data_IF_685310633291
#
_entry.id   IF_685310633291
#
_cell.length_a   1.000
_cell.length_b   1.000
_cell.length_c   1.000
_cell.angle_alpha   90.00
_cell.angle_beta   90.00
_cell.angle_gamma   90.00
#
_symmetry.space_group_name_H-M   'P 1'
#
loop_
_entity.id
_entity.type
_entity.pdbx_description
1 polymer ?
#
# COMPACT_ATOMS: atom_id res chain seq x y z
N UNK A 1 -15.22 -31.36 -1.46
CA UNK A 1 -14.41 -30.23 -1.35
C UNK A 1 -15.44 -29.55 -0.47
N UNK A 2 -14.81 -29.02 0.42
CA UNK A 2 -15.37 -28.04 2.05
C UNK A 2 -15.71 -26.93 1.37
N UNK A 3 -16.93 -27.06 2.03
CA UNK A 3 -17.78 -25.85 1.26
C UNK A 3 -17.01 -24.48 1.70
N UNK A 4 -16.80 -23.09 1.44
CA UNK A 4 -16.31 -22.07 2.03
C UNK A 4 -17.27 -21.94 3.17
N UNK A 5 -16.57 -22.28 4.62
CA UNK A 5 -17.12 -21.87 5.67
C UNK A 5 -16.63 -20.39 6.03
N UNK A 6 -17.63 -19.60 5.94
CA UNK A 6 -17.18 -18.02 6.60
C UNK A 6 -17.37 -18.29 7.90
N UNK A 7 -16.54 -18.27 9.45
CA UNK A 7 -16.82 -17.59 10.99
C UNK A 7 -16.98 -15.78 11.00
N UNK A 8 -17.56 -15.81 11.42
CA UNK A 8 -17.47 -13.70 12.10
C UNK A 8 -17.27 -14.11 13.55
N UNK A 9 -16.29 -13.39 14.11
CA UNK A 9 -16.15 -13.43 15.17
C UNK A 9 -16.28 -12.14 15.74
N UNK A 10 -16.81 -12.09 16.86
CA UNK A 10 -17.04 -10.57 17.35
C UNK A 10 -16.11 -10.14 18.87
N UNK A 11 -15.76 -9.05 18.66
CA UNK A 11 -14.77 -8.46 19.29
C UNK A 11 -15.08 -7.50 20.23
N UNK A 12 -15.89 -7.23 21.53
CA UNK A 12 -16.56 -6.50 22.23
C UNK A 12 -15.26 -5.56 22.79
N UNK A 13 -15.99 -4.46 22.87
CA UNK A 13 -14.76 -3.06 23.40
C UNK A 13 -13.32 -3.18 22.10
N UNK A 14 -12.80 -3.39 20.99
CA UNK A 14 -11.96 -3.98 20.52
C UNK A 14 -11.09 -2.60 20.66
N UNK A 15 -9.74 -2.59 20.90
CA UNK A 15 -8.95 -1.35 21.44
C UNK A 15 -8.05 -1.62 19.15
N UNK A 16 -8.57 0.00 19.35
CA UNK A 16 -8.39 0.19 17.80
C UNK A 16 -7.11 0.01 17.58
N UNK A 17 -6.76 -0.40 16.36
CA UNK A 17 -5.05 -0.20 15.69
C UNK A 17 -4.96 0.94 15.54
N UNK A 18 -3.53 2.07 15.18
CA UNK A 18 -3.87 3.61 15.15
C UNK A 18 -1.58 2.97 14.70
N UNK A 19 -1.61 4.46 14.10
CA UNK A 19 -0.26 4.54 14.34
C UNK A 19 0.26 5.14 15.34
N UNK A 20 0.05 5.41 16.65
CA UNK A 20 0.18 5.81 17.94
C UNK A 20 -0.16 4.79 18.63
N UNK A 21 -0.86 4.37 18.60
CA UNK A 21 -1.53 3.34 19.27
C UNK A 21 -1.71 1.51 18.42
N UNK A 22 -0.62 0.61 17.83
CA UNK A 22 -0.64 -0.18 17.03
C UNK A 22 -1.24 -1.57 17.61
N UNK A 23 -1.97 -1.66 18.15
CA UNK A 23 -3.12 -2.83 18.74
C UNK A 23 -3.20 -3.89 17.85
N UNK A 24 -2.97 -5.40 18.02
CA UNK A 24 -3.00 -6.19 16.91
C UNK A 24 -4.04 -7.46 18.39
N UNK A 25 -4.60 -8.26 17.33
CA UNK A 25 -5.09 -9.31 18.20
C UNK A 25 -4.50 -10.52 17.31
N UNK A 26 -4.39 -11.20 17.83
CA UNK A 26 -4.36 -12.56 17.12
C UNK A 26 -5.01 -13.63 16.80
N UNK A 27 -5.55 -14.08 15.51
CA UNK A 27 -7.04 -14.61 15.06
C UNK A 27 -6.23 -16.39 14.97
N UNK A 28 -6.50 -17.47 15.53
CA UNK A 28 -6.07 -18.61 15.59
C UNK A 28 -7.40 -19.37 14.80
N UNK A 29 -6.60 -19.93 13.62
CA UNK A 29 -7.65 -20.55 13.07
C UNK A 29 -7.51 -22.90 13.31
N UNK A 30 -7.86 -23.35 13.61
CA UNK A 30 -7.74 -24.75 14.17
C UNK A 30 -8.35 -25.72 13.21
N UNK A 31 -7.92 -26.55 12.55
CA UNK A 31 -8.13 -28.01 12.06
C UNK A 31 -8.11 -28.77 12.51
N UNK A 32 -9.06 -29.48 13.58
CA UNK A 32 -9.30 -30.50 14.25
C UNK A 32 -10.23 -31.54 13.71
N UNK A 33 -10.24 -32.54 14.47
CA UNK A 33 -11.15 -33.72 13.83
C UNK A 33 -10.91 -34.84 15.75
N UNK A 34 -12.14 -34.70 16.01
CA UNK A 34 -12.23 -35.67 17.30
C UNK A 34 -10.94 -35.35 18.60
N UNK A 35 -11.45 -34.76 18.57
CA UNK A 35 -10.41 -33.56 19.43
C UNK A 35 -8.63 -33.66 19.28
N UNK A 36 -8.29 -33.79 18.33
CA UNK A 36 -6.56 -34.13 17.73
C UNK A 36 -6.91 -32.64 17.08
N UNK A 37 -5.92 -31.84 17.25
CA UNK A 37 -5.35 -30.69 16.32
C UNK A 37 -4.41 -31.16 15.09
N UNK A 38 -4.47 -31.02 13.70
CA UNK A 38 -4.29 -31.34 12.60
C UNK A 38 -3.14 -30.53 11.99
N UNK A 39 -3.76 -29.07 12.47
CA UNK A 39 -2.48 -27.62 11.82
C UNK A 39 -3.66 -26.82 12.47
N UNK A 40 -2.77 -25.62 13.00
CA UNK A 40 -3.43 -24.28 13.17
C UNK A 40 -2.49 -23.09 12.83
N UNK A 41 -3.31 -22.44 12.05
CA UNK A 41 -2.64 -21.02 11.51
C UNK A 41 -3.37 -19.79 12.28
N UNK A 42 -1.88 -18.68 12.40
CA UNK A 42 -1.88 -18.09 13.12
C UNK A 42 -1.84 -16.59 12.48
N UNK A 43 -2.68 -15.38 12.68
CA UNK A 43 -2.82 -14.17 11.51
C UNK A 43 -2.99 -13.38 12.59
N UNK A 44 -2.13 -12.41 12.45
CA UNK A 44 -1.94 -10.97 13.24
C UNK A 44 -3.22 -9.91 12.69
N UNK A 45 -4.48 -9.54 12.99
CA UNK A 45 -4.59 -8.70 12.70
C UNK A 45 -4.96 -7.28 13.50
N UNK A 46 -5.77 -6.06 13.03
CA UNK A 46 -5.93 -4.91 13.31
C UNK A 46 -7.28 -4.17 13.76
N UNK A 47 -8.60 -3.64 14.45
CA UNK A 47 -8.96 -3.53 13.99
C UNK A 47 -9.20 -2.04 13.78
N UNK A 48 -9.31 -1.20 12.46
CA UNK A 48 -9.40 -0.11 12.81
C UNK A 48 -10.11 0.40 11.37
N UNK A 49 -10.75 1.92 11.01
CA UNK A 49 -11.17 2.70 10.12
C UNK A 49 -10.53 3.28 9.82
N UNK A 50 -10.78 3.71 8.25
CA UNK A 50 -9.62 5.59 7.98
C UNK A 50 -11.02 5.92 6.89
N UNK A 51 -10.72 7.37 6.70
CA UNK A 51 -11.15 8.20 5.37
C UNK A 51 -10.20 8.91 4.94
N UNK A 52 -10.21 9.30 3.63
CA UNK A 52 -9.33 10.00 3.09
C UNK A 52 -10.65 11.15 2.11
N UNK A 53 -10.74 12.63 2.70
CA UNK A 53 -11.71 13.64 1.99
C UNK A 53 -10.77 14.81 1.45
N UNK A 54 -11.02 15.56 0.30
CA UNK A 54 -10.68 16.45 -0.01
C UNK A 54 -10.22 17.85 0.92
N UNK A 55 -11.48 17.60 1.66
CA UNK A 55 -11.63 18.78 2.71
C UNK A 55 -10.69 18.75 4.12
N UNK A 56 -10.95 17.34 4.71
CA UNK A 56 -10.31 16.98 6.00
C UNK A 56 -8.94 16.15 5.82
N UNK A 57 -8.63 15.73 4.69
CA UNK A 57 -7.22 14.95 4.59
C UNK A 57 -7.62 13.33 5.19
N UNK A 58 -6.86 12.93 5.24
CA UNK A 58 -6.37 11.50 6.00
C UNK A 58 -6.66 11.64 7.69
N UNK A 59 -8.02 10.37 7.64
CA UNK A 59 -8.45 10.34 9.35
C UNK A 59 -7.99 8.50 9.30
N UNK A 60 -8.06 8.44 10.97
CA UNK A 60 -7.85 6.96 11.32
C UNK A 60 -8.91 6.91 12.64
N UNK A 61 -9.69 6.30 12.77
CA UNK A 61 -10.76 5.84 13.68
C UNK A 61 -11.59 7.36 13.99
N UNK A 62 -11.68 8.17 12.72
CA UNK A 62 -12.68 9.12 13.32
C UNK A 62 -11.12 11.03 13.68
N UNK A 63 -10.29 10.44 13.61
CA UNK A 63 -8.87 10.88 14.35
C UNK A 63 -8.38 11.68 12.88
N UNK A 64 -8.46 12.83 12.63
CA UNK A 64 -7.34 13.84 11.41
C UNK A 64 -5.79 13.42 11.88
N UNK A 65 -5.32 12.81 10.94
CA UNK A 65 -4.05 12.42 11.22
C UNK A 65 -3.43 12.76 9.87
N UNK A 66 -2.18 13.74 9.68
CA UNK A 66 -1.49 14.05 8.81
C UNK A 66 -0.55 12.98 8.86
N UNK A 67 -0.25 12.56 6.84
CA UNK A 67 0.10 11.93 7.09
C UNK A 67 1.78 12.27 6.50
N UNK A 68 2.71 12.18 6.78
CA UNK A 68 4.03 12.23 7.30
C UNK A 68 4.89 11.30 6.88
N UNK A 69 5.58 11.26 5.65
CA UNK A 69 6.79 9.78 5.76
C UNK A 69 7.99 9.59 4.26
N UNK A 70 8.19 8.46 4.43
CA UNK A 70 9.45 8.23 2.68
C UNK A 70 8.83 7.42 2.35
N UNK A 71 9.63 7.11 1.02
CA UNK A 71 9.83 6.05 0.53
C UNK A 71 10.70 5.06 0.79
N UNK A 72 11.05 3.64 1.01
CA UNK A 72 11.86 2.26 1.10
C UNK A 72 12.16 1.68 0.08
N UNK A 73 13.40 1.49 -0.35
CA UNK A 73 13.56 0.38 -1.23
C UNK A 73 13.56 -0.88 -0.14
N UNK A 74 14.19 -1.99 -0.85
CA UNK A 74 14.55 -3.41 0.05
C UNK A 74 15.10 -3.67 -0.51
N UNK A 75 16.45 -2.53 0.27
CA UNK A 75 18.07 -3.11 0.03
C UNK A 75 18.86 -2.42 1.50
N UNK A 76 20.11 -3.13 1.53
CA UNK A 76 21.02 -2.56 1.91
C UNK A 76 22.07 -2.50 1.24
N UNK A 77 23.50 -1.99 1.81
CA UNK A 77 24.32 -2.01 1.72
C UNK A 77 25.29 -2.61 1.72
N UNK A 78 26.00 -4.00 0.51
CA UNK A 78 26.73 -5.15 0.96
C UNK A 78 25.97 -6.46 0.55
N UNK A 79 24.54 -6.12 1.22
CA UNK A 79 23.34 -7.52 1.13
C UNK A 79 22.27 -7.31 0.47
N UNK A 80 22.42 -6.13 -0.55
CA UNK A 80 21.29 -6.54 -1.73
C UNK A 80 19.77 -6.28 -1.12
N UNK A 81 18.96 -6.91 -1.68
CA UNK A 81 17.59 -7.63 -1.23
C UNK A 81 17.74 -8.77 0.06
N UNK A 82 18.70 -9.15 0.24
CA UNK A 82 19.05 -10.55 1.05
C UNK A 82 18.89 -10.10 2.83
N UNK A 83 17.71 -9.20 3.24
CA UNK A 83 17.85 -8.93 4.10
C UNK A 83 17.08 -9.96 5.31
N UNK A 84 17.53 -9.90 6.95
CA UNK A 84 16.75 -10.89 7.57
C UNK A 84 16.13 -9.89 8.27
N UNK A 85 15.02 -10.34 9.11
CA UNK A 85 14.13 -10.14 9.77
C UNK A 85 14.70 -8.55 11.22
N UNK A 86 15.82 -8.61 11.21
CA UNK A 86 16.47 -7.43 11.93
C UNK A 86 16.43 -6.61 11.24
N UNK A 87 17.07 -6.73 10.53
CA UNK A 87 16.93 -5.49 8.77
C UNK A 87 15.94 -4.90 9.09
N UNK A 88 14.95 -5.62 8.67
CA UNK A 88 13.56 -4.89 8.15
C UNK A 88 13.20 -4.28 9.68
N UNK A 89 13.04 -4.63 10.61
CA UNK A 89 12.80 -3.96 12.35
C UNK A 89 13.82 -2.92 12.49
N UNK A 90 14.98 -2.86 11.89
CA UNK A 90 15.56 -1.62 12.05
C UNK A 90 15.38 -0.42 11.65
N UNK A 91 15.14 -1.14 9.91
CA UNK A 91 14.61 0.53 8.82
C UNK A 91 13.67 0.91 9.87
N UNK A 92 12.29 0.42 9.83
CA UNK A 92 11.29 0.68 10.38
C UNK A 92 11.50 1.42 11.84
N UNK A 93 12.42 0.60 12.60
CA UNK A 93 12.55 2.06 14.03
C UNK A 93 13.44 2.99 13.34
N UNK A 94 14.60 3.04 12.29
CA UNK A 94 15.33 4.42 12.32
C UNK A 94 13.95 5.38 11.24
N UNK A 95 13.12 4.83 10.79
CA UNK A 95 12.09 5.62 9.98
C UNK A 95 11.26 6.41 11.23
N UNK A 96 10.64 5.12 12.19
CA UNK A 96 9.78 5.86 13.12
C UNK A 96 11.30 6.94 13.83
N UNK A 97 11.97 6.58 13.92
CA UNK A 97 12.48 8.19 14.81
C UNK A 97 12.77 8.98 14.08
N UNK A 98 13.06 9.50 13.03
CA UNK A 98 12.87 10.40 12.03
C UNK A 98 11.08 11.12 12.31
N UNK A 99 10.19 10.52 12.88
CA UNK A 99 8.93 10.93 13.32
C UNK A 99 8.19 10.77 11.94
N UNK A 100 8.51 9.86 11.00
CA UNK A 100 7.66 9.43 9.70
C UNK A 100 6.60 8.10 10.47
N UNK A 101 5.33 8.51 10.41
CA UNK A 101 4.18 8.01 10.22
C UNK A 101 3.74 6.88 9.22
N UNK A 102 4.16 7.49 7.88
CA UNK A 102 3.55 6.66 6.94
C UNK A 102 5.09 6.33 6.20
N UNK A 103 4.75 5.16 5.27
CA UNK A 103 5.79 4.98 4.33
C UNK A 103 5.39 4.40 3.16
N UNK A 104 5.58 4.42 2.15
CA UNK A 104 5.68 3.74 0.64
C UNK A 104 6.53 2.78 0.63
N UNK A 105 6.13 1.91 0.20
CA UNK A 105 6.89 0.84 -0.31
C UNK A 105 7.37 0.70 -1.67
N UNK A 106 8.41 1.10 -1.49
CA UNK A 106 8.68 1.61 -3.62
C UNK A 106 9.60 0.48 -3.93
N UNK A 107 9.20 -0.16 -5.12
CA UNK A 107 8.22 -0.06 -5.96
C UNK A 107 7.75 -1.23 -6.69
N UNK A 108 7.79 -2.36 -5.49
CA UNK A 108 7.17 -3.72 -5.78
C UNK A 108 7.38 -4.30 -4.30
N UNK A 109 6.03 -5.41 -4.18
CA UNK A 109 5.87 -5.78 -2.93
C UNK A 109 6.89 -6.50 -1.97
N UNK A 110 7.34 -5.81 -1.05
CA UNK A 110 8.06 -5.99 -0.01
C UNK A 110 8.30 -7.55 1.04
N UNK A 111 9.00 -7.69 1.58
CA UNK A 111 8.83 -8.97 2.69
C UNK A 111 7.56 -8.50 3.19
N UNK A 112 7.42 -9.86 3.76
CA UNK A 112 6.14 -9.99 5.21
C UNK A 112 6.56 -9.69 6.18
N UNK A 113 8.43 -9.80 6.79
CA UNK A 113 8.62 -8.85 7.76
C UNK A 113 8.78 -7.72 7.97
N UNK A 114 8.63 -6.97 6.73
CA UNK A 114 8.34 -5.61 7.08
C UNK A 114 7.08 -5.61 6.54
N UNK A 115 5.90 -5.78 6.20
CA UNK A 115 4.94 -5.38 6.86
C UNK A 115 4.43 -5.49 8.65
N UNK A 116 5.03 -6.73 8.67
CA UNK A 116 4.59 -7.20 9.93
C UNK A 116 5.06 -5.91 10.97
N UNK A 117 6.40 -5.43 10.86
CA UNK A 117 7.27 -4.61 11.01
C UNK A 117 6.69 -3.34 11.47
N UNK A 118 5.23 -2.92 10.14
CA UNK A 118 4.88 -1.65 9.93
C UNK A 118 3.45 -1.90 10.87
N UNK A 119 2.94 -2.99 10.85
CA UNK A 119 1.71 -3.05 11.23
C UNK A 119 2.26 -2.88 13.35
N UNK A 120 3.47 -3.42 13.70
CA UNK A 120 3.86 -3.71 15.08
C UNK A 120 4.38 -2.03 15.71
N UNK A 121 4.87 -1.55 14.87
CA UNK A 121 5.61 -0.06 15.11
C UNK A 121 4.49 0.68 14.77
N UNK A 122 3.48 0.55 13.99
CA UNK A 122 2.65 1.75 13.62
C UNK A 122 2.82 2.60 12.67
N UNK A 123 2.22 1.91 10.96
CA UNK A 123 2.74 2.93 9.68
C UNK A 123 1.42 2.82 8.65
N UNK A 124 1.18 3.98 8.61
CA UNK A 124 0.23 3.89 7.45
C UNK A 124 1.12 3.73 6.06
N UNK A 125 0.97 2.45 5.39
CA UNK A 125 1.68 1.89 4.21
C UNK A 125 0.68 2.24 3.02
N UNK A 126 1.27 2.61 1.93
CA UNK A 126 1.09 2.43 0.42
C UNK A 126 1.86 1.25 0.01
N UNK A 127 1.59 0.16 -0.23
CA UNK A 127 2.24 -1.22 -0.95
C UNK A 127 1.72 -1.31 -2.73
N UNK A 128 2.32 -1.54 -3.51
CA UNK A 128 2.31 -1.49 -4.95
C UNK A 128 3.28 -2.52 -5.61
N UNK A 129 2.83 -2.81 -7.07
CA UNK A 129 3.44 -3.51 -7.56
C UNK A 129 4.18 -3.09 -8.63
N UNK A 130 5.34 -3.81 -9.44
CA UNK A 130 6.31 -3.11 -10.34
C UNK A 130 6.04 -2.46 -11.60
N UNK A 131 5.10 -2.29 -11.50
CA UNK A 131 4.45 -1.63 -13.08
C UNK A 131 4.85 -0.13 -13.12
N UNK A 132 5.97 -0.15 -13.62
CA UNK A 132 7.00 1.03 -13.66
C UNK A 132 7.64 1.77 -15.02
N UNK A 133 7.29 3.22 -15.36
CA UNK A 133 7.87 3.55 -16.31
C UNK A 133 7.49 3.53 -17.62
N UNK A 134 7.74 2.46 -18.47
CA UNK A 134 7.16 2.39 -19.56
C UNK A 134 5.87 0.84 -19.67
N UNK A 135 5.53 1.16 -20.39
CA UNK A 135 3.94 -0.16 -20.95
C UNK A 135 4.07 -0.73 -21.64
N UNK A 136 4.37 -2.43 -21.71
CA UNK A 136 4.52 -3.12 -22.63
C UNK A 136 3.14 -3.68 -22.83
N UNK A 137 3.12 -3.23 -24.16
CA UNK A 137 1.60 -3.68 -24.44
C UNK A 137 1.39 -5.02 -24.74
N UNK A 138 0.11 -5.48 -24.76
CA UNK A 138 -0.20 -7.17 -24.68
C UNK A 138 -0.62 -7.41 -23.78
N UNK A 139 -1.36 -8.77 -23.91
CA UNK A 139 -2.37 -9.77 -22.89
C UNK A 139 -1.34 -10.16 -22.01
N UNK A 140 -0.46 -10.65 -22.46
CA UNK A 140 0.60 -11.26 -21.62
C UNK A 140 1.09 -10.75 -20.32
N UNK A 141 1.78 -9.65 -20.85
CA UNK A 141 2.34 -8.51 -19.98
C UNK A 141 1.09 -7.54 -18.61
N UNK A 142 0.07 -7.54 -19.22
CA UNK A 142 -1.32 -7.33 -18.62
C UNK A 142 -1.77 -8.67 -17.53
N UNK A 143 -1.71 -9.51 -18.13
CA UNK A 143 -2.14 -11.13 -17.15
C UNK A 143 -0.82 -10.67 -16.19
N UNK A 144 0.49 -10.60 -16.13
CA UNK A 144 1.13 -10.45 -15.46
C UNK A 144 1.10 -9.06 -14.08
N UNK A 145 0.73 -8.39 -14.69
CA UNK A 145 0.49 -7.24 -13.50
C UNK A 145 -0.97 -7.60 -12.63
N UNK A 146 -2.23 -7.91 -13.56
CA UNK A 146 -3.08 -8.89 -12.87
C UNK A 146 -2.93 -9.74 -11.95
N UNK A 147 -2.17 -10.75 -11.78
CA UNK A 147 -1.08 -11.73 -11.09
C UNK A 147 -0.52 -10.94 -9.98
N UNK A 148 0.10 -9.89 -10.68
CA UNK A 148 1.15 -9.48 -9.30
C UNK A 148 0.11 -8.77 -8.09
N UNK A 149 -0.78 -7.90 -8.92
CA UNK A 149 -1.66 -7.06 -7.93
C UNK A 149 -2.67 -7.79 -7.05
N UNK A 150 -3.24 -9.26 -7.46
CA UNK A 150 -3.85 -9.99 -6.92
C UNK A 150 -3.07 -10.73 -5.68
N UNK A 151 -1.46 -10.89 -6.07
CA UNK A 151 -0.89 -11.83 -5.26
C UNK A 151 -0.63 -10.83 -4.14
N UNK A 152 -0.07 -9.55 -4.60
CA UNK A 152 -0.12 -8.56 -3.29
C UNK A 152 -0.95 -8.31 -2.37
N UNK A 153 -2.43 -7.93 -3.32
CA UNK A 153 -3.50 -7.90 -1.72
C UNK A 153 -4.23 -8.66 -1.11
N UNK A 154 -4.19 -10.42 -1.62
CA UNK A 154 -4.37 -11.33 -1.12
C UNK A 154 -3.28 -11.71 -0.03
N UNK A 155 -2.25 -11.83 -0.29
CA UNK A 155 -1.05 -11.99 0.69
C UNK A 155 -1.03 -11.38 1.74
N UNK A 156 -1.46 -9.93 1.53
CA UNK A 156 -1.30 -8.86 2.73
C UNK A 156 -2.69 -8.39 2.95
N UNK A 157 -3.48 -8.86 2.69
CA UNK A 157 -4.98 -8.22 2.88
C UNK A 157 -5.49 -7.80 4.30
N UNK A 158 -4.91 -9.04 5.37
CA UNK A 158 -5.19 -9.01 6.81
C UNK A 158 -4.03 -7.83 7.75
N UNK A 159 -2.93 -7.18 6.84
CA UNK A 159 -2.35 -6.13 7.58
C UNK A 159 -3.19 -4.80 7.85
N UNK A 160 -3.48 -4.56 9.11
CA UNK A 160 -3.97 -3.12 9.07
C UNK A 160 -2.95 -1.90 8.84
N UNK A 161 -1.48 -1.99 9.03
CA UNK A 161 -0.71 -0.77 8.30
C UNK A 161 -1.63 -0.67 7.05
N UNK A 162 -1.99 -1.25 5.77
CA UNK A 162 -1.57 -1.18 4.79
C UNK A 162 -3.39 0.04 4.78
N UNK A 163 -2.87 1.07 3.77
CA UNK A 163 -4.28 2.05 3.82
C UNK A 163 -4.03 1.74 1.89
N UNK A 164 -3.68 1.95 1.25
CA UNK A 164 -3.14 2.12 -0.34
C UNK A 164 -2.78 1.05 -1.06
N UNK A 165 -3.73 0.86 -2.03
CA UNK A 165 -2.41 0.02 -3.26
C UNK A 165 -2.36 0.79 -4.46
N UNK A 166 -0.99 0.89 -4.44
CA UNK A 166 -0.45 1.30 -5.48
C UNK A 166 -0.62 0.69 -6.79
N UNK A 167 -1.12 1.05 -7.89
CA UNK A 167 -1.62 0.61 -9.25
C UNK A 167 -0.19 0.63 -10.28
N UNK A 168 0.45 1.66 -9.98
CA UNK A 168 1.52 1.86 -11.17
C UNK A 168 2.37 3.08 -10.46
N UNK A 169 3.47 3.17 -11.10
CA UNK A 169 4.87 4.44 -10.99
C UNK A 169 5.09 5.20 -12.26
N UNK A 170 4.75 6.00 -12.28
CA UNK A 170 5.44 6.95 -13.79
C UNK A 170 5.47 6.58 -15.00
N UNK A 171 4.41 6.13 -15.19
CA UNK A 171 3.90 5.21 -16.36
C UNK A 171 4.23 5.76 -17.79
N UNK A 172 3.76 7.16 -17.60
CA UNK A 172 3.26 8.06 -18.65
C UNK A 172 4.85 8.39 -19.13
N UNK A 173 6.34 8.19 -18.61
CA UNK A 173 7.61 8.17 -18.92
C UNK A 173 7.38 7.61 -20.51
N UNK A 174 7.35 6.33 -20.38
CA UNK A 174 7.13 5.61 -21.76
C UNK A 174 6.12 6.04 -22.97
N UNK A 175 5.29 7.65 -22.61
CA UNK A 175 4.07 8.00 -23.05
C UNK A 175 2.83 7.14 -23.13
N UNK A 176 1.93 7.77 -23.56
CA UNK A 176 0.36 7.55 -23.28
C UNK A 176 0.05 6.90 -24.62
N UNK A 177 -1.30 5.57 -24.45
CA UNK A 177 -1.62 4.65 -25.42
C UNK A 177 -3.28 4.31 -24.74
N UNK A 178 -3.84 4.14 -25.90
CA UNK A 178 -5.69 3.80 -25.27
C UNK A 178 -5.49 2.66 -24.40
N UNK A 179 -4.61 1.49 -24.76
CA UNK A 179 -4.54 0.25 -24.58
C UNK A 179 -3.77 0.45 -22.57
N UNK A 180 -2.71 1.58 -22.75
CA UNK A 180 -2.63 1.55 -21.24
C UNK A 180 -3.43 2.34 -20.45
N UNK A 181 -4.44 3.03 -20.75
CA UNK A 181 -5.65 3.74 -19.91
C UNK A 181 -6.77 2.21 -19.74
N UNK A 182 -6.77 1.62 -20.79
CA UNK A 182 -7.76 0.54 -20.20
C UNK A 182 -7.22 -0.31 -19.18
N UNK A 183 -5.74 -0.61 -19.45
CA UNK A 183 -5.40 -1.74 -18.27
C UNK A 183 -5.32 -1.22 -17.35
N UNK A 184 -5.66 0.12 -16.86
CA UNK A 184 -5.19 0.82 -15.61
C UNK A 184 -6.69 0.67 -15.23
N UNK A 185 -8.09 1.14 -15.83
CA UNK A 185 -8.96 0.76 -15.17
C UNK A 185 -9.64 -0.69 -15.04
N UNK A 186 -8.85 -1.87 -15.39
CA UNK A 186 -9.24 -3.51 -15.60
C UNK A 186 -8.38 -3.29 -14.29
N UNK A 187 -7.19 -3.15 -13.31
CA UNK A 187 -6.45 -3.14 -12.77
C UNK A 187 -6.98 -2.51 -11.50
N UNK A 188 -7.66 -1.24 -11.28
CA UNK A 188 -7.99 -0.45 -10.63
C UNK A 188 -9.54 -1.29 -9.94
N UNK A 189 -10.78 -1.81 -11.19
CA UNK A 189 -11.69 -2.72 -11.10
C UNK A 189 -10.99 -3.52 -10.13
N UNK A 190 -9.87 -4.68 -10.57
CA UNK A 190 -9.84 -6.14 -9.83
C UNK A 190 -9.23 -5.41 -8.18
N UNK A 191 -8.34 -4.40 -7.93
CA UNK A 191 -8.40 -3.82 -6.89
C UNK A 191 -9.51 -3.82 -6.21
N UNK A 192 -10.35 -3.38 -6.67
CA UNK A 192 -11.76 -3.46 -5.95
C UNK A 192 -12.90 -4.09 -5.52
N UNK A 193 -12.61 -5.41 -6.45
CA UNK A 193 -13.07 -6.67 -6.44
C UNK A 193 -12.46 -7.46 -5.38
N UNK A 194 -11.23 -7.30 -5.24
CA UNK A 194 -10.24 -7.91 -4.11
C UNK A 194 -10.47 -7.22 -2.46
N UNK A 195 -10.06 -6.18 -2.89
CA UNK A 195 -10.78 -5.65 -1.78
C UNK A 195 -11.13 -3.93 -1.99
N UNK A 196 -12.45 -3.85 -1.20
CA UNK A 196 -13.02 -2.73 -1.38
C UNK A 196 -12.96 -1.67 -0.15
N UNK A 197 -12.11 -2.14 0.77
CA UNK A 197 -11.75 -1.13 1.82
C UNK A 197 -10.82 -0.18 1.44
N UNK A 198 -10.09 -0.70 0.88
CA UNK A 198 -8.11 0.13 0.74
C UNK A 198 -8.68 0.99 -0.45
N UNK A 199 -8.04 2.57 -0.06
CA UNK A 199 -7.72 3.05 -1.62
C UNK A 199 -6.89 3.08 -2.51
N UNK A 200 -7.42 3.12 -3.35
CA UNK A 200 -6.21 2.75 -4.76
C UNK A 200 -5.64 4.66 -4.70
N UNK A 201 -4.39 4.13 -5.43
CA UNK A 201 -3.31 5.38 -5.89
C UNK A 201 -2.68 4.64 -7.10
N UNK A 202 -2.10 5.74 -8.30
CA UNK A 202 -1.15 6.45 -9.08
C UNK A 202 -0.35 7.02 -8.56
N UNK A 203 1.29 7.07 -8.81
CA UNK A 203 2.33 7.99 -8.33
C UNK A 203 2.89 7.87 -9.72
N UNK A 204 1.91 9.11 -10.39
CA UNK A 204 2.14 10.20 -11.69
C UNK A 204 3.97 10.89 -11.28
N UNK A 205 4.27 11.25 -12.82
CA UNK A 205 5.37 11.68 -12.91
C UNK A 205 4.71 13.06 -13.04
N UNK A 206 5.84 13.99 -12.06
CA UNK A 206 5.42 15.38 -12.03
C UNK A 206 5.08 16.39 -12.79
N UNK A 207 5.26 16.04 -14.60
CA UNK A 207 4.26 16.29 -15.51
C UNK A 207 3.45 16.43 -15.75
N UNK A 208 2.69 15.12 -15.46
CA UNK A 208 1.17 14.48 -15.94
C UNK A 208 0.36 15.77 -16.26
N UNK A 209 -0.39 15.86 -17.16
CA UNK A 209 -1.50 16.94 -16.85
C UNK A 209 -2.54 16.62 -15.93
N UNK A 210 -3.26 17.45 -14.94
CA UNK A 210 -3.89 16.74 -13.84
C UNK A 210 -5.47 16.69 -14.46
N UNK A 211 -5.76 17.28 -16.29
CA UNK A 211 -6.94 16.93 -16.46
C UNK A 211 -6.99 15.62 -17.71
N UNK A 212 -5.48 14.68 -17.46
CA UNK A 212 -5.08 13.51 -18.46
C UNK A 212 -5.92 12.57 -18.33
N UNK A 213 -6.17 12.04 -19.41
CA UNK A 213 -7.35 10.34 -19.45
C UNK A 213 -6.47 9.29 -18.27
N UNK A 214 -5.05 9.62 -17.93
CA UNK A 214 -5.28 8.75 -16.85
C UNK A 214 -5.20 9.30 -15.27
N UNK A 215 -6.01 10.50 -15.11
CA UNK A 215 -6.77 10.87 -13.79
C UNK A 215 -7.96 10.09 -13.62
N UNK A 216 -8.51 10.34 -12.35
CA UNK A 216 -9.68 9.71 -11.78
C UNK A 216 -9.98 8.46 -11.93
N UNK A 217 -8.53 7.74 -12.59
CA UNK A 217 -8.82 6.26 -12.77
C UNK A 217 -8.50 5.36 -10.92
N UNK A 218 -7.76 6.15 -10.41
CA UNK A 218 -7.53 5.68 -9.13
C UNK A 218 -8.50 6.41 -7.89
N UNK A 219 -9.12 5.81 -6.68
CA UNK A 219 -9.64 6.78 -5.23
C UNK A 219 -8.55 8.00 -5.28
N UNK A 220 -7.34 8.20 -5.29
CA UNK A 220 -6.59 9.29 -4.93
C UNK A 220 -5.52 9.49 -5.87
N UNK A 221 -5.03 10.41 -6.27
CA UNK A 221 -4.12 11.31 -7.11
C UNK A 221 -2.85 11.28 -6.21
N UNK A 222 -1.70 10.74 -6.63
CA UNK A 222 -0.20 11.16 -6.08
C UNK A 222 0.70 11.22 -7.17
N UNK A 223 1.39 12.07 -6.83
CA UNK A 223 2.62 12.72 -7.84
C UNK A 223 4.23 12.68 -7.21
N UNK A 224 5.16 12.12 -8.02
CA UNK A 224 6.41 12.39 -7.75
C UNK A 224 7.25 13.24 -8.30
N UNK A 225 7.69 14.14 -7.30
CA UNK A 225 7.59 15.43 -7.47
C UNK A 225 9.29 15.78 -6.94
N UNK A 226 9.65 16.79 -7.77
CA UNK A 226 11.22 16.89 -7.21
C UNK A 226 11.67 18.32 -7.19
N UNK A 227 11.68 18.96 -7.05
CA UNK A 227 11.42 20.46 -6.72
C UNK A 227 12.79 20.48 -6.43
N UNK A 228 13.99 20.62 -6.58
CA UNK A 228 15.45 21.07 -5.37
C UNK A 228 16.23 20.12 -5.92
N UNK A 229 15.66 18.90 -6.88
CA UNK A 229 16.70 17.64 -7.02
C UNK A 229 16.96 17.90 -8.76
N UNK A 230 15.76 17.37 -9.50
CA UNK A 230 15.74 17.31 -10.87
C UNK A 230 15.25 18.79 -11.52
N UNK A 231 14.94 19.72 -11.13
CA UNK A 231 14.68 21.25 -11.29
C UNK A 231 13.98 21.79 -10.46
N UNK A 232 13.94 23.51 -11.10
CA UNK A 232 13.24 24.36 -9.68
C UNK A 232 14.12 24.21 -8.66
N UNK A 233 13.01 24.97 -7.20
CA UNK A 233 13.87 25.05 -5.88
C UNK A 233 13.10 24.66 -4.45
N UNK A 234 13.32 24.70 -3.92
CA UNK A 234 12.52 23.70 -2.50
C UNK A 234 11.52 24.79 -2.48
N UNK A 235 11.57 26.31 -2.69
CA UNK A 235 10.40 26.98 -2.53
C UNK A 235 9.21 27.05 -3.43
N UNK A 236 9.63 26.37 -4.80
CA UNK A 236 8.49 25.95 -6.00
C UNK A 236 7.64 24.98 -5.18
N UNK A 237 7.55 24.42 -4.66
CA UNK A 237 6.97 22.89 -3.91
C UNK A 237 5.42 23.49 -3.68
N UNK A 238 5.47 24.55 -2.86
CA UNK A 238 4.08 25.14 -2.16
C UNK A 238 3.09 25.98 -3.36
N UNK A 239 3.96 26.70 -4.46
CA UNK A 239 3.14 27.23 -5.52
C UNK A 239 2.91 26.32 -6.22
N UNK A 240 3.69 24.77 -6.52
CA UNK A 240 2.91 24.08 -7.30
C UNK A 240 1.91 23.10 -6.23
N UNK A 241 1.99 22.96 -5.71
CA UNK A 241 1.02 22.24 -4.79
C UNK A 241 0.12 22.60 -4.74
N UNK A 242 -0.34 24.46 -4.88
CA UNK A 242 -1.73 25.21 -4.40
C UNK A 242 -2.30 25.27 -5.99
N UNK A 243 -2.04 24.54 -7.01
CA UNK A 243 -2.88 24.04 -8.19
C UNK A 243 -3.13 23.68 -8.29
N UNK A 244 -3.23 22.49 -7.33
CA UNK A 244 -3.97 21.14 -7.34
C UNK A 244 -5.03 21.34 -6.52
#
# INVERSE_FOLDING_TARGET
PADNTAVTLYVPDAELWSMDEPNLYTVIARLQRCNESYDDLYVNVGVRSYTVTPDGGFSINGVPTPLRGVSRHQDRLYKGNALSIDDHYEDAQIIKEVGANTIRLAHYQHSQDFYNACDSIGFAVWAEIPFISVFKPGEDAHAHCRREMTELIIQNYNHPSIMFWGISNEILIGGISQELVERHHDLQKLCKELDPTRSTTIAHVSHTPTDGPMHHITDLESYNHYFGWYGGKIEDNGPWLDKF
#
